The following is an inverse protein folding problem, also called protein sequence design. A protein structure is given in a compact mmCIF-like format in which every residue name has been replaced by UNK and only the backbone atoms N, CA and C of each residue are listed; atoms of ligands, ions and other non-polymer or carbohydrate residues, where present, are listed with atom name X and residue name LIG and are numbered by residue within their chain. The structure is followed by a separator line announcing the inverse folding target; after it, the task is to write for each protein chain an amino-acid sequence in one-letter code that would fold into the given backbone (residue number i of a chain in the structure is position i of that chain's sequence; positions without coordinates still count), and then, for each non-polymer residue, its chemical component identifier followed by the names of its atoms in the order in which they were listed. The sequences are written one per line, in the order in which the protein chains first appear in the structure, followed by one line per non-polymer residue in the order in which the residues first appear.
data_IF_194050860288
#
_entry.id   IF_194050860288
#
_cell.length_a   1.000
_cell.length_b   1.000
_cell.length_c   1.000
_cell.angle_alpha   90.00
_cell.angle_beta   90.00
_cell.angle_gamma   90.00
#
_symmetry.space_group_name_H-M   'P 1'
#
loop_
_entity.id
_entity.type
_entity.pdbx_description
1 polymer ?
#
# COMPACT_ATOMS: atom_id res chain seq x y z
N UNK A 1 26.54 -22.25 -7.38
CA UNK A 1 27.26 -20.79 -7.82
C UNK A 1 26.26 -20.07 -7.08
N UNK A 2 26.72 -19.48 -6.23
CA UNK A 2 25.85 -18.10 -6.21
C UNK A 2 26.18 -16.70 -7.13
N UNK A 3 25.02 -16.59 -7.70
CA UNK A 3 25.31 -15.16 -8.72
C UNK A 3 25.17 -14.03 -7.93
N UNK A 4 25.85 -12.91 -7.91
CA UNK A 4 25.92 -11.85 -7.51
C UNK A 4 24.70 -11.05 -7.40
N UNK A 5 23.77 -10.84 -6.30
CA UNK A 5 23.16 -10.21 -5.96
C UNK A 5 22.51 -8.94 -6.60
N UNK A 6 22.74 -8.46 -7.76
CA UNK A 6 22.98 -7.19 -8.56
C UNK A 6 21.96 -7.28 -9.42
N UNK A 7 20.68 -7.87 -10.14
CA UNK A 7 20.33 -7.80 -11.09
C UNK A 7 19.14 -8.35 -10.76
N UNK A 8 17.86 -7.84 -9.95
CA UNK A 8 16.73 -7.82 -10.38
C UNK A 8 15.94 -6.48 -9.96
N UNK A 9 16.75 -5.34 -10.49
CA UNK A 9 16.52 -4.12 -10.59
C UNK A 9 15.05 -4.41 -11.19
N UNK A 10 14.32 -4.11 -10.76
CA UNK A 10 12.77 -3.45 -11.64
C UNK A 10 13.45 -2.06 -12.47
N UNK A 11 14.06 -2.16 -13.57
CA UNK A 11 14.41 -1.11 -14.49
C UNK A 11 13.07 -1.17 -15.43
N UNK A 12 12.42 -0.06 -14.99
CA UNK A 12 11.54 0.78 -16.09
C UNK A 12 12.21 0.99 -17.49
N UNK A 13 11.59 0.86 -18.30
CA UNK A 13 11.68 1.39 -19.20
C UNK A 13 10.70 2.38 -19.39
N UNK A 14 10.81 3.50 -19.17
CA UNK A 14 9.81 5.15 -19.24
C UNK A 14 8.78 4.60 -20.57
N UNK A 15 7.75 4.34 -19.86
CA UNK A 15 6.71 4.49 -20.96
C UNK A 15 5.95 5.78 -20.18
N UNK A 16 5.86 6.59 -20.87
CA UNK A 16 5.30 7.93 -20.82
C UNK A 16 4.14 7.69 -20.67
N UNK A 17 3.57 8.53 -20.15
CA UNK A 17 1.50 8.06 -20.55
C UNK A 17 1.01 7.78 -21.81
N UNK A 18 0.74 6.55 -22.25
CA UNK A 18 -0.43 5.98 -23.16
C UNK A 18 -1.40 6.77 -22.79
N UNK A 19 -1.74 8.07 -22.98
CA UNK A 19 -2.85 8.58 -23.35
C UNK A 19 -3.29 8.03 -24.60
N UNK A 20 -4.11 7.05 -24.83
CA UNK A 20 -4.54 6.30 -26.03
C UNK A 20 -5.67 7.14 -26.43
N UNK A 21 -5.15 8.09 -27.68
CA UNK A 21 -6.28 8.48 -28.44
C UNK A 21 -6.98 7.57 -29.13
N UNK A 22 -7.96 6.75 -29.07
CA UNK A 22 -9.55 6.37 -29.05
C UNK A 22 -9.83 7.08 -30.53
N UNK A 23 -8.66 6.76 -32.04
CA UNK A 23 -9.69 7.81 -33.40
C UNK A 23 -10.85 6.59 -33.89
N UNK A 24 -12.09 7.25 -32.93
CA UNK A 24 -13.31 6.93 -33.25
C UNK A 24 -14.39 7.65 -33.95
N UNK A 25 -14.56 7.47 -35.45
CA UNK A 25 -15.58 8.05 -36.55
C UNK A 25 -16.35 9.11 -35.97
N UNK A 26 -16.80 10.33 -36.83
CA UNK A 26 -17.84 11.02 -37.00
C UNK A 26 -19.09 10.32 -37.46
N UNK A 27 -20.08 10.99 -36.63
CA UNK A 27 -21.62 11.10 -36.83
C UNK A 27 -22.47 12.36 -36.29
N UNK A 28 -23.72 12.47 -36.30
CA UNK A 28 -23.87 13.96 -36.76
C UNK A 28 -24.21 14.13 -35.89
N UNK A 29 -24.63 15.76 -35.35
CA UNK A 29 -25.22 16.74 -34.05
C UNK A 29 -26.73 16.58 -33.68
N UNK A 30 -26.63 16.19 -32.99
CA UNK A 30 -27.65 16.14 -31.85
C UNK A 30 -27.75 17.46 -30.83
N UNK A 31 -28.77 18.52 -31.30
CA UNK A 31 -28.89 19.45 -30.54
C UNK A 31 -29.14 20.11 -28.78
N UNK A 32 -28.17 20.54 -28.28
CA UNK A 32 -28.35 21.01 -26.74
C UNK A 32 -29.02 22.27 -26.43
N UNK A 33 -30.08 22.36 -25.83
CA UNK A 33 -29.99 23.89 -25.50
C UNK A 33 -29.47 24.30 -23.99
N UNK A 34 -28.93 25.33 -23.56
CA UNK A 34 -28.18 26.06 -22.76
C UNK A 34 -29.46 27.07 -22.08
N UNK A 35 -29.36 26.71 -20.83
CA UNK A 35 -30.00 27.58 -19.93
C UNK A 35 -29.10 28.16 -18.88
N UNK A 36 -28.53 29.15 -18.46
CA UNK A 36 -27.99 29.82 -17.03
C UNK A 36 -28.71 30.41 -16.56
N UNK A 37 -28.98 29.47 -15.39
CA UNK A 37 -29.88 30.40 -13.98
C UNK A 37 -28.75 30.79 -12.94
N UNK A 38 -28.58 32.23 -12.54
CA UNK A 38 -27.49 33.24 -11.63
C UNK A 38 -28.13 32.97 -9.97
N UNK A 39 -27.83 33.76 -9.56
CA UNK A 39 -27.84 33.27 -7.83
C UNK A 39 -28.65 33.73 -6.87
N UNK A 40 -29.17 33.01 -5.77
CA UNK A 40 -29.58 33.89 -4.83
C UNK A 40 -28.95 33.04 -2.98
N UNK A 41 -28.36 33.91 -2.15
CA UNK A 41 -28.19 34.36 -1.49
C UNK A 41 -29.07 33.78 0.07
N UNK A 42 -28.83 33.58 0.89
CA UNK A 42 -29.79 33.01 2.44
C UNK A 42 -29.20 32.35 3.59
N UNK A 43 -28.44 33.50 4.15
CA UNK A 43 -27.94 33.50 5.51
C UNK A 43 -28.81 32.95 6.13
N UNK A 44 -28.85 32.11 7.73
CA UNK A 44 -28.89 32.14 8.74
C UNK A 44 -27.99 31.44 9.59
N UNK A 45 -27.33 32.32 10.49
CA UNK A 45 -26.85 31.81 11.95
C UNK A 45 -27.69 31.78 12.63
N UNK A 46 -27.63 30.64 13.68
CA UNK A 46 -28.39 29.99 14.95
C UNK A 46 -26.79 29.65 15.08
N UNK A 47 -27.16 31.23 16.29
CA UNK A 47 -26.56 31.11 17.93
C UNK A 47 -27.53 30.33 19.14
N UNK A 48 -27.07 29.51 19.97
CA UNK A 48 -27.40 28.74 21.09
C UNK A 48 -26.30 29.09 21.72
N UNK A 49 -26.27 29.87 22.49
CA UNK A 49 -24.88 30.10 23.37
C UNK A 49 -25.58 29.57 24.70
N UNK A 50 -24.24 29.12 25.71
CA UNK A 50 -24.96 29.40 27.33
C UNK A 50 -25.71 27.95 27.76
N UNK A 51 -25.47 27.30 28.42
CA UNK A 51 -24.76 27.39 29.60
C UNK A 51 -24.80 26.40 30.84
N UNK A 52 -23.72 25.79 31.79
CA UNK A 52 -22.24 26.33 32.62
C UNK A 52 -22.16 25.16 33.30
N UNK A 53 -21.27 25.71 34.30
CA UNK A 53 -21.21 24.69 35.90
C UNK A 53 -20.52 23.57 35.77
N UNK A 54 -19.71 22.97 36.43
CA UNK A 54 -18.85 23.66 37.62
C UNK A 54 -17.64 22.35 37.81
N UNK A 55 -16.89 22.83 37.44
CA UNK A 55 -15.20 22.23 38.19
C UNK A 55 -15.44 21.68 39.52
N UNK A 56 -14.74 21.00 40.07
CA UNK A 56 -13.44 21.33 40.87
C UNK A 56 -12.52 20.30 41.13
N UNK A 57 -11.13 20.59 41.39
CA UNK A 57 -10.27 19.89 41.61
C UNK A 57 -9.84 19.16 42.50
N UNK A 58 -8.68 19.18 41.95
CA UNK A 58 -7.47 17.43 42.69
C UNK A 58 -7.97 16.69 43.32
N UNK A 59 -7.70 15.43 42.73
CA UNK A 59 -6.27 14.34 43.78
C UNK A 59 -5.55 13.44 42.89
N UNK A 60 -4.56 13.86 42.76
CA UNK A 60 -3.71 12.64 42.48
C UNK A 60 -2.84 12.43 43.91
N UNK A 61 -4.08 10.97 44.35
CA UNK A 61 -3.32 10.05 45.59
C UNK A 61 -4.11 8.53 45.00
N UNK A 62 -3.60 7.42 45.43
CA UNK A 62 -2.32 7.24 46.13
C UNK A 62 -2.53 5.68 45.68
N UNK A 63 -1.13 5.24 45.46
CA UNK A 63 -1.15 3.73 45.62
C UNK A 63 -1.42 3.01 46.57
N UNK A 64 -2.71 2.17 46.46
CA UNK A 64 -3.08 1.43 47.84
C UNK A 64 -3.06 -0.05 47.18
N UNK A 65 -1.90 -1.13 47.55
CA UNK A 65 -1.39 -2.27 47.26
C UNK A 65 -2.54 -2.84 48.24
N UNK A 66 -3.82 -3.47 47.46
CA UNK A 66 -4.20 -4.65 47.98
C UNK A 66 -4.48 -6.29 47.11
N UNK A 67 -3.80 -6.79 48.11
CA UNK A 67 -3.71 -8.41 47.90
C UNK A 67 -4.79 -9.36 47.82
N UNK A 68 -5.54 -9.32 47.26
CA UNK A 68 -6.77 -11.04 48.00
C UNK A 68 -7.42 -11.55 46.22
N UNK A 69 -6.86 -12.72 46.22
CA UNK A 69 -7.44 -13.60 45.54
C UNK A 69 -8.73 -13.53 44.98
N UNK A 70 -8.99 -13.78 43.90
CA UNK A 70 -9.69 -15.30 43.32
C UNK A 70 -10.12 -14.63 41.79
N UNK A 71 -9.83 -15.17 40.69
CA UNK A 71 -10.17 -15.01 39.44
C UNK A 71 -9.26 -14.48 37.92
N UNK A 72 -8.93 -14.88 37.85
CA UNK A 72 -8.09 -14.81 36.29
C UNK A 72 -9.45 -14.29 35.39
N UNK A 73 -10.00 -13.17 35.62
CA UNK A 73 -10.33 -12.09 34.32
C UNK A 73 -9.48 -12.17 32.91
N UNK A 74 -9.02 -13.08 32.23
CA UNK A 74 -8.33 -12.94 31.13
C UNK A 74 -9.22 -11.70 30.07
N UNK A 75 -9.20 -10.61 30.10
CA UNK A 75 -9.60 -9.52 29.51
C UNK A 75 -9.09 -10.12 28.38
N UNK A 76 -9.50 -10.31 27.94
CA UNK A 76 -9.45 -10.76 26.28
C UNK A 76 -9.66 -9.58 25.40
N UNK A 77 -8.30 -8.79 25.72
CA UNK A 77 -7.43 -8.05 24.66
C UNK A 77 -7.40 -8.68 23.73
N UNK A 78 -7.80 -7.77 22.59
CA UNK A 78 -7.62 -8.23 20.97
C UNK A 78 -5.88 -8.24 21.08
N UNK A 79 -5.49 -9.83 20.46
CA UNK A 79 -4.17 -10.42 20.60
C UNK A 79 -4.05 -9.36 19.40
N UNK A 80 -3.00 -8.40 19.85
CA UNK A 80 -2.60 -7.65 18.71
C UNK A 80 -1.52 -8.03 17.85
N UNK A 81 -2.58 -8.54 16.70
CA UNK A 81 -2.40 -9.51 15.37
C UNK A 81 -0.83 -9.20 15.46
N UNK A 82 0.29 -10.36 15.84
CA UNK A 82 1.44 -10.71 15.21
C UNK A 82 1.79 -9.77 14.13
N UNK A 83 2.49 -9.11 13.79
CA UNK A 83 2.46 -8.30 12.62
C UNK A 83 2.77 -9.62 11.24
N UNK A 84 2.14 -9.88 10.69
CA UNK A 84 1.89 -10.91 9.47
C UNK A 84 3.53 -10.77 9.07
N UNK A 85 4.16 -12.02 8.72
CA UNK A 85 4.66 -11.63 8.16
C UNK A 85 4.66 -11.17 6.70
N UNK A 86 5.76 -10.25 5.82
CA UNK A 86 5.82 -9.89 4.08
C UNK A 86 4.71 -11.51 3.32
N UNK A 87 5.69 -12.05 3.85
CA UNK A 87 5.15 -13.62 3.18
C UNK A 87 3.70 -13.36 3.38
N UNK A 88 3.16 -13.69 4.65
CA UNK A 88 1.79 -14.30 4.80
C UNK A 88 0.77 -13.32 3.99
N UNK A 89 1.49 -11.96 3.88
CA UNK A 89 0.52 -10.91 3.56
C UNK A 89 0.31 -11.09 1.74
N UNK A 90 1.57 -11.56 1.30
CA UNK A 90 1.52 -11.99 -0.33
C UNK A 90 0.90 -13.33 -0.29
N UNK A 91 0.40 -13.89 0.60
CA UNK A 91 -0.12 -15.19 0.10
C UNK A 91 -1.27 -15.05 0.52
N UNK A 92 -1.86 -13.85 1.46
CA UNK A 92 -3.32 -13.64 1.72
C UNK A 92 -3.55 -12.90 0.15
N UNK A 93 -3.02 -11.68 -0.19
CA UNK A 93 -3.34 -10.86 -1.98
C UNK A 93 -3.22 -11.44 -3.02
N UNK A 94 -2.13 -13.02 -3.13
CA UNK A 94 -2.20 -13.70 -4.41
C UNK A 94 -2.52 -14.68 -4.02
N UNK A 95 -4.08 -14.67 -4.06
CA UNK A 95 -4.99 -16.31 -3.93
C UNK A 95 -4.58 -17.57 -5.14
N UNK A 96 -3.94 -16.81 -5.82
CA UNK A 96 -4.01 -18.39 -6.75
C UNK A 96 -2.33 -18.48 -6.20
N UNK A 97 -2.03 -19.86 -6.10
CA UNK A 97 -0.93 -20.63 -5.57
C UNK A 97 0.39 -20.44 -6.35
N UNK A 98 -0.19 -20.69 -7.73
CA UNK A 98 0.99 -20.34 -9.16
C UNK A 98 1.67 -19.00 -8.95
N UNK A 99 0.54 -18.24 -8.75
CA UNK A 99 1.24 -16.70 -9.03
C UNK A 99 1.57 -16.23 -7.98
N UNK A 100 1.22 -16.61 -6.35
CA UNK A 100 2.24 -16.61 -5.32
C UNK A 100 3.54 -16.99 -5.45
N UNK A 101 3.80 -18.43 -5.56
CA UNK A 101 4.92 -18.97 -5.92
C UNK A 101 6.03 -18.35 -6.83
N UNK A 102 5.53 -17.60 -8.42
CA UNK A 102 6.28 -17.12 -9.08
C UNK A 102 7.16 -15.47 -8.24
N UNK A 103 5.78 -14.72 -7.66
CA UNK A 103 6.17 -13.70 -6.85
C UNK A 103 6.91 -13.99 -5.65
N UNK A 104 7.04 -15.12 -5.08
CA UNK A 104 7.94 -15.46 -4.06
C UNK A 104 9.32 -15.56 -4.60
N UNK A 105 9.49 -16.52 -5.81
CA UNK A 105 10.99 -16.37 -6.67
C UNK A 105 11.62 -15.50 -6.71
N UNK A 106 10.35 -14.44 -7.51
CA UNK A 106 10.91 -13.33 -7.25
C UNK A 106 11.88 -12.19 -6.59
N UNK A 107 10.81 -11.87 -4.98
CA UNK A 107 10.68 -11.34 -3.59
C UNK A 107 12.15 -11.82 -2.80
N UNK A 108 12.40 -13.58 -2.88
CA UNK A 108 13.11 -14.16 -1.97
C UNK A 108 14.38 -13.54 -2.75
N UNK A 109 14.49 -13.81 -3.99
CA UNK A 109 16.00 -13.14 -4.46
C UNK A 109 16.12 -11.80 -4.61
N UNK A 110 15.34 -10.58 -4.22
CA UNK A 110 15.44 -9.26 -4.33
C UNK A 110 15.88 -9.10 -2.86
N UNK A 111 15.37 -9.72 -2.39
CA UNK A 111 15.03 -8.56 -0.77
C UNK A 111 15.04 -9.55 0.49
N UNK A 112 15.07 -11.52 -0.20
CA UNK A 112 14.65 -12.19 1.09
C UNK A 112 13.88 -11.88 1.88
N UNK A 113 12.37 -11.20 1.69
CA UNK A 113 11.77 -10.77 1.90
C UNK A 113 11.89 -9.72 3.02
N UNK A 114 12.98 -9.16 3.01
CA UNK A 114 13.22 -7.89 3.73
C UNK A 114 12.11 -6.38 3.31
N UNK A 115 11.55 -5.89 3.98
CA UNK A 115 10.68 -5.37 3.49
C UNK A 115 11.84 -3.43 3.41
N UNK A 116 12.34 -3.84 4.67
CA UNK A 116 13.59 -2.55 4.32
C UNK A 116 15.12 -2.99 3.85
N UNK A 117 15.11 -3.81 2.61
CA UNK A 117 15.89 -3.98 2.27
C UNK A 117 16.50 -3.02 1.21
N UNK A 118 17.70 -2.42 1.26
CA UNK A 118 18.20 -1.07 0.85
C UNK A 118 19.54 -2.06 -0.34
N UNK A 119 19.75 -1.48 -1.39
CA UNK A 119 20.90 -1.60 -2.19
C UNK A 119 21.57 -0.46 -2.19
N UNK A 120 22.55 -0.08 -1.39
CA UNK A 120 23.50 1.13 -1.17
C UNK A 120 24.36 1.52 -2.47
N UNK A 121 24.28 0.60 -3.23
CA UNK A 121 24.81 0.36 -4.59
C UNK A 121 24.26 1.86 -5.38
N UNK A 122 22.63 1.14 -5.18
CA UNK A 122 21.74 1.83 -6.70
C UNK A 122 20.89 2.39 -6.27
N UNK A 123 20.45 2.64 -4.36
CA UNK A 123 19.12 2.90 -4.13
C UNK A 123 17.98 2.31 -3.87
N UNK A 124 18.07 0.63 -4.44
CA UNK A 124 16.59 0.08 -4.60
C UNK A 124 16.22 -0.36 -3.70
N UNK A 125 14.87 -0.30 -2.97
CA UNK A 125 14.30 -0.29 -2.12
C UNK A 125 13.46 -1.14 -1.85
N UNK A 126 13.05 -2.27 -0.70
CA UNK A 126 11.86 -2.41 -0.24
C UNK A 126 12.02 -4.51 -0.86
N UNK A 127 10.74 -4.55 -1.07
CA UNK A 127 10.78 -6.46 -1.41
C UNK A 127 10.88 -6.62 -2.48
N UNK A 128 10.35 -5.46 -2.96
CA UNK A 128 10.50 -6.00 -5.13
C UNK A 128 11.55 -4.98 -5.28
N UNK A 129 12.73 -4.34 -4.85
CA UNK A 129 13.89 -3.93 -5.38
C UNK A 129 12.97 -2.65 -5.82
N UNK A 130 12.38 -1.57 -6.01
CA UNK A 130 12.04 -0.53 -6.68
C UNK A 130 13.33 0.05 -7.00
N UNK A 131 12.82 0.61 -7.92
CA UNK A 131 13.85 1.69 -8.86
C UNK A 131 13.19 3.16 -9.28
N UNK A 132 13.63 4.12 -9.58
CA UNK A 132 13.46 4.64 -8.17
C UNK A 132 12.48 4.42 -6.88
N UNK A 133 12.53 4.26 -5.82
CA UNK A 133 11.69 4.08 -4.52
C UNK A 133 10.32 4.48 -4.41
N UNK A 134 10.19 5.56 -4.59
CA UNK A 134 9.06 6.31 -4.59
C UNK A 134 8.02 6.25 -5.23
N UNK A 135 8.26 5.34 -6.69
CA UNK A 135 7.34 4.97 -7.15
C UNK A 135 6.30 4.15 -6.92
N UNK A 136 6.91 3.57 -5.32
CA UNK A 136 5.75 2.73 -4.61
C UNK A 136 4.29 3.64 -4.02
N UNK A 137 4.86 5.25 -3.66
CA UNK A 137 3.89 6.08 -3.59
C UNK A 137 2.48 6.16 -3.97
N UNK A 138 2.68 5.55 -5.41
CA UNK A 138 1.31 5.43 -6.55
C UNK A 138 0.24 4.15 -5.55
N UNK A 139 1.12 3.53 -4.96
CA UNK A 139 0.12 2.19 -4.38
C UNK A 139 -0.17 2.68 -2.61
N UNK A 140 0.70 3.53 -2.23
CA UNK A 140 0.70 4.08 -0.86
C UNK A 140 1.26 4.83 -0.27
N UNK A 141 0.74 5.95 0.53
CA UNK A 141 2.18 6.95 1.00
C UNK A 141 2.68 6.58 2.09
N UNK A 142 2.30 5.11 2.44
CA UNK A 142 3.05 4.41 3.73
C UNK A 142 4.09 3.48 2.82
N UNK A 143 4.21 3.62 1.61
CA UNK A 143 5.03 2.47 0.76
C UNK A 143 6.36 2.44 1.74
N UNK A 144 6.91 3.11 2.27
CA UNK A 144 8.27 3.04 3.13
C UNK A 144 8.21 1.91 4.05
N UNK A 145 7.71 1.89 4.89
CA UNK A 145 7.40 1.28 5.97
C UNK A 145 6.48 0.12 6.03
N UNK A 146 5.54 -0.15 4.78
CA UNK A 146 4.45 -0.87 5.22
C UNK A 146 4.85 -1.86 3.80
N UNK A 147 4.78 -3.20 4.21
CA UNK A 147 4.93 -4.73 3.34
C UNK A 147 3.88 -4.90 2.22
N UNK A 148 2.77 -4.37 2.82
CA UNK A 148 1.51 -4.57 2.13
C UNK A 148 1.19 -3.49 0.68
N UNK A 149 1.86 -2.83 0.88
CA UNK A 149 2.19 -1.14 -0.40
C UNK A 149 2.96 -2.02 -0.88
N UNK A 150 3.94 -2.27 -0.67
CA UNK A 150 4.74 -2.71 -1.47
C UNK A 150 4.50 -4.05 -2.22
N UNK A 151 4.16 -4.73 -1.79
CA UNK A 151 3.51 -5.99 -2.35
C UNK A 151 2.53 -5.67 -3.27
N UNK A 152 1.27 -4.70 -3.17
CA UNK A 152 0.60 -4.23 -3.85
C UNK A 152 0.75 -3.44 -5.32
N UNK A 153 2.05 -2.24 -4.77
CA UNK A 153 3.02 -1.82 -5.66
C UNK A 153 3.64 -3.13 -6.77
N UNK A 154 4.28 -3.78 -6.03
CA UNK A 154 4.77 -5.29 -7.16
C UNK A 154 4.54 -5.85 -8.01
N UNK A 155 2.78 -6.74 -7.19
CA UNK A 155 1.95 -7.35 -8.14
C UNK A 155 1.47 -6.37 -9.10
N UNK A 156 1.15 -5.40 -9.41
CA UNK A 156 0.52 -4.55 -10.00
C UNK A 156 1.61 -4.38 -11.26
N UNK A 157 3.17 -3.80 -11.03
CA UNK A 157 3.96 -3.68 -11.70
C UNK A 157 4.19 -4.87 -13.08
N UNK A 158 4.12 -5.91 -11.97
CA UNK A 158 4.08 -7.06 -12.43
C UNK A 158 3.23 -7.25 -13.63
N UNK A 159 2.00 -7.01 -13.47
CA UNK A 159 0.89 -7.54 -14.19
C UNK A 159 0.78 -6.31 -15.37
N UNK A 160 1.45 -5.29 -14.96
CA UNK A 160 1.07 -4.24 -16.73
C UNK A 160 2.37 -4.67 -16.58
N UNK A 161 3.63 -4.84 -16.57
CA UNK A 161 4.91 -5.32 -17.20
C UNK A 161 4.80 -6.29 -18.05
N UNK A 162 4.44 -7.74 -17.32
CA UNK A 162 4.61 -9.11 -18.06
C UNK A 162 2.73 -9.76 -18.12
N UNK A 163 1.77 -9.23 -17.79
CA UNK A 163 0.84 -9.80 -17.72
C UNK A 163 0.45 -10.43 -16.29
N UNK A 164 1.03 -10.92 -15.64
CA UNK A 164 1.21 -11.82 -14.23
C UNK A 164 2.29 -11.90 -13.90
N UNK A 165 2.67 -12.52 -12.42
CA UNK A 165 3.94 -12.64 -11.45
C UNK A 165 4.36 -13.75 -12.17
N UNK A 166 3.77 -14.29 -12.86
CA UNK A 166 4.43 -15.64 -13.59
C UNK A 166 4.89 -15.14 -14.89
N UNK A 167 4.53 -14.49 -15.24
CA UNK A 167 5.18 -13.75 -16.62
C UNK A 167 6.46 -13.09 -16.47
N UNK A 168 6.28 -12.32 -14.82
CA UNK A 168 7.66 -11.60 -14.73
C UNK A 168 8.63 -12.78 -14.33
N UNK A 169 8.22 -13.66 -13.38
CA UNK A 169 8.99 -15.26 -13.14
C UNK A 169 9.78 -16.04 -14.55
N UNK A 170 8.79 -16.32 -15.42
CA UNK A 170 9.49 -16.37 -16.87
C UNK A 170 10.45 -15.53 -17.82
N UNK A 171 10.32 -14.17 -17.25
CA UNK A 171 11.02 -13.34 -18.05
C UNK A 171 12.18 -13.62 -17.32
N UNK A 172 12.33 -13.82 -15.86
CA UNK A 172 13.15 -13.25 -15.12
C UNK A 172 14.23 -14.81 -15.52
N UNK A 173 13.54 -15.89 -15.63
CA UNK A 173 14.36 -17.23 -16.13
C UNK A 173 15.11 -17.04 -17.03
N UNK A 174 14.54 -16.27 -18.45
CA UNK A 174 15.25 -15.94 -19.21
C UNK A 174 15.70 -15.06 -19.33
N UNK A 175 16.36 -14.10 -18.51
CA UNK A 175 16.72 -12.75 -19.03
C UNK A 175 18.03 -12.47 -17.99
N UNK A 176 17.23 -13.03 -16.52
CA UNK A 176 18.33 -12.75 -15.31
C UNK A 176 17.67 -11.31 -14.88
N UNK A 177 16.78 -10.98 -15.28
CA UNK A 177 15.97 -9.58 -14.74
C UNK A 177 14.66 -9.21 -15.06
N UNK A 178 13.70 -8.81 -14.52
CA UNK A 178 12.51 -8.45 -14.73
C UNK A 178 11.67 -6.59 -14.32
#
# INVERSE_FOLDING_TARGET
MRRPLVKALIAFTHRSCFCGAVAGRRGPLGNVPGGPLSPTEGSVVSATLLRRAATPKKALAGVTLAAATTGMLFASTPAQAAPASAKAIAQQKLSDSAQFRCFDNIVSRESGWNPNATNASTGAYGLVQALPANKMASAGSDWKSNPETQINWGVTYMNERYGSACGAWSHWQANGWY
#
